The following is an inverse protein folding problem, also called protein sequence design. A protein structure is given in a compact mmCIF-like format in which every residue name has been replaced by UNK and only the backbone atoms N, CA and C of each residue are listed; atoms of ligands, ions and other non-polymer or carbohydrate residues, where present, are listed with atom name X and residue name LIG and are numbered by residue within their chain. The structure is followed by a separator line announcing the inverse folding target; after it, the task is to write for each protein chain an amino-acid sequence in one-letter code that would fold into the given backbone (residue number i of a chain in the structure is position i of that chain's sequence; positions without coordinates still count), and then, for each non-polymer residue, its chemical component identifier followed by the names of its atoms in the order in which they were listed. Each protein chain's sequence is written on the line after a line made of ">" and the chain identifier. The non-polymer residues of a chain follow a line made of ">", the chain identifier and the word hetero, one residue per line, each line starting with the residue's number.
data_IF_749991881867
#
_entry.id   IF_749991881867
#
_cell.length_a   1.000
_cell.length_b   1.000
_cell.length_c   1.000
_cell.angle_alpha   90.00
_cell.angle_beta   90.00
_cell.angle_gamma   90.00
#
_symmetry.space_group_name_H-M   'P 1'
#
loop_
_entity.id
_entity.type
_entity.pdbx_description
1 polymer ?
#
# COMPACT_ATOMS: atom_id res chain seq x y z
N UNK A 1 -2.18 -18.66 -8.74
CA UNK A 1 -2.81 -17.04 -9.40
C UNK A 1 -2.68 -16.80 -8.66
N UNK A 2 -2.75 -15.89 -7.55
CA UNK A 2 -2.17 -15.40 -6.29
C UNK A 2 -1.16 -15.41 -6.29
N UNK A 3 -0.27 -16.68 -5.64
CA UNK A 3 0.88 -16.61 -5.55
C UNK A 3 1.68 -16.24 -6.12
N UNK A 4 1.50 -16.28 -7.89
CA UNK A 4 2.22 -16.29 -9.31
C UNK A 4 1.84 -14.42 -8.88
N UNK A 5 0.91 -13.64 -9.19
CA UNK A 5 0.60 -12.35 -8.22
C UNK A 5 1.55 -12.09 -7.38
N UNK A 6 1.74 -12.25 -6.29
CA UNK A 6 2.74 -12.42 -4.99
C UNK A 6 3.81 -12.23 -5.36
N UNK A 7 4.64 -13.05 -6.11
CA UNK A 7 5.62 -13.46 -6.38
C UNK A 7 6.40 -12.70 -7.69
N UNK A 8 5.72 -12.15 -8.52
CA UNK A 8 5.47 -11.43 -9.69
C UNK A 8 5.83 -9.55 -9.07
N UNK A 9 4.78 -9.46 -8.06
CA UNK A 9 5.11 -8.03 -7.30
C UNK A 9 5.97 -8.18 -6.16
N UNK A 10 6.88 -9.19 -5.42
CA UNK A 10 7.50 -9.25 -5.00
C UNK A 10 9.15 -9.09 -5.53
N UNK A 11 9.50 -9.62 -6.37
CA UNK A 11 10.73 -9.99 -7.14
C UNK A 11 11.43 -9.02 -7.10
N UNK A 12 12.51 -8.64 -7.58
CA UNK A 12 13.24 -7.35 -7.86
C UNK A 12 12.60 -6.55 -9.49
N UNK A 13 12.42 -7.99 -9.97
CA UNK A 13 12.97 -7.35 -11.33
C UNK A 13 11.18 -6.73 -11.95
N UNK A 14 9.82 -7.30 -11.31
CA UNK A 14 8.87 -6.50 -11.01
C UNK A 14 8.45 -5.18 -10.48
N UNK A 15 9.44 -4.72 -9.70
CA UNK A 15 9.47 -3.68 -8.77
C UNK A 15 10.24 -2.45 -9.94
N UNK A 16 11.58 -2.96 -10.20
CA UNK A 16 12.26 -1.92 -11.41
C UNK A 16 11.14 -1.69 -12.19
N UNK A 17 10.16 -2.33 -13.02
CA UNK A 17 9.93 -1.91 -14.26
C UNK A 17 8.64 -1.13 -13.70
N UNK A 18 8.53 -1.01 -13.07
CA UNK A 18 7.36 -0.38 -11.95
C UNK A 18 7.77 1.33 -11.76
N UNK A 19 9.23 1.18 -11.61
CA UNK A 19 9.68 2.45 -11.50
C UNK A 19 10.98 2.28 -11.32
N UNK A 20 12.09 2.67 -11.84
CA UNK A 20 13.46 3.38 -12.47
C UNK A 20 13.87 4.51 -11.81
N UNK A 21 14.14 4.59 -10.19
CA UNK A 21 14.55 5.41 -9.80
C UNK A 21 15.93 6.68 -10.09
N UNK A 22 16.27 5.45 -11.15
CA UNK A 22 17.87 6.21 -11.45
C UNK A 22 17.52 6.43 -13.29
N UNK A 23 16.31 6.38 -13.44
CA UNK A 23 16.33 6.31 -15.09
C UNK A 23 16.52 7.47 -15.97
N UNK A 24 16.69 8.05 -16.92
CA UNK A 24 16.98 9.29 -17.48
C UNK A 24 15.78 9.98 -17.32
N UNK A 25 16.18 11.09 -16.64
CA UNK A 25 14.98 11.97 -16.61
C UNK A 25 15.90 13.25 -16.67
N UNK A 26 15.55 14.58 -17.58
CA UNK A 26 16.12 15.69 -17.50
C UNK A 26 16.55 16.26 -16.70
N UNK A 27 17.88 16.64 -16.50
CA UNK A 27 18.22 17.55 -15.34
C UNK A 27 17.63 18.95 -15.14
N UNK A 28 16.87 19.33 -14.81
CA UNK A 28 15.78 20.38 -15.03
C UNK A 28 16.20 20.94 -13.54
N UNK A 29 16.22 22.91 -13.04
CA UNK A 29 15.66 22.94 -12.35
C UNK A 29 14.47 22.78 -11.59
N UNK A 30 14.16 22.50 -10.28
CA UNK A 30 12.95 22.48 -9.59
C UNK A 30 12.51 22.90 -9.33
N UNK A 31 10.77 22.69 -9.74
CA UNK A 31 9.99 24.19 -9.61
C UNK A 31 9.99 24.92 -8.30
N UNK A 32 9.76 26.42 -8.92
CA UNK A 32 9.76 27.01 -7.76
C UNK A 32 8.77 27.22 -6.75
N UNK A 33 7.57 26.29 -7.36
CA UNK A 33 6.07 26.07 -6.28
C UNK A 33 6.02 24.99 -5.38
N UNK A 34 6.23 25.03 -4.36
CA UNK A 34 6.25 23.66 -3.77
C UNK A 34 4.86 22.23 -4.29
N UNK A 35 3.97 22.79 -4.42
CA UNK A 35 2.77 22.04 -5.16
C UNK A 35 3.82 21.35 -6.54
N UNK A 36 3.84 22.02 -7.61
CA UNK A 36 4.84 21.84 -8.35
C UNK A 36 6.01 20.78 -7.81
N UNK A 37 6.83 20.59 -7.41
CA UNK A 37 7.99 19.77 -6.68
C UNK A 37 7.37 19.02 -6.34
N UNK A 38 6.26 18.77 -5.66
CA UNK A 38 5.62 17.35 -4.92
C UNK A 38 5.36 16.35 -6.62
N UNK A 39 4.48 17.28 -7.30
CA UNK A 39 4.11 16.44 -8.74
C UNK A 39 5.24 15.94 -9.61
N UNK A 40 5.89 16.90 -9.46
CA UNK A 40 7.39 16.44 -9.70
C UNK A 40 7.86 15.16 -9.80
N UNK A 41 8.11 15.23 -8.17
CA UNK A 41 8.99 13.46 -7.99
C UNK A 41 7.93 12.78 -7.73
N UNK A 42 6.39 12.58 -7.52
CA UNK A 42 5.70 11.63 -7.48
C UNK A 42 5.24 11.37 -8.71
N UNK A 43 5.16 11.94 -9.91
CA UNK A 43 4.70 11.25 -10.97
C UNK A 43 5.23 10.16 -11.97
N UNK A 44 6.54 9.97 -11.30
CA UNK A 44 7.30 8.53 -11.83
C UNK A 44 7.18 7.42 -10.71
N UNK A 45 6.41 7.81 -9.54
CA UNK A 45 5.92 6.80 -8.54
C UNK A 45 4.35 6.50 -8.37
N UNK A 46 4.01 7.24 -9.07
CA UNK A 46 2.10 7.35 -8.91
C UNK A 46 1.64 5.75 -9.37
N UNK A 47 2.29 4.74 -9.94
CA UNK A 47 1.04 3.71 -10.05
C UNK A 47 1.74 2.98 -8.44
N UNK A 48 3.12 3.00 -8.00
CA UNK A 48 3.60 2.12 -6.72
C UNK A 48 2.40 3.12 -6.18
N UNK A 49 2.13 4.25 -5.52
CA UNK A 49 1.44 4.84 -5.05
C UNK A 49 -0.55 4.50 -5.12
N UNK A 50 -0.34 4.29 -6.65
CA UNK A 50 -2.02 3.87 -6.21
C UNK A 50 -2.50 2.39 -6.00
N UNK A 51 -1.25 1.92 -6.24
CA UNK A 51 -1.49 0.15 -5.60
C UNK A 51 -1.30 0.10 -3.92
N UNK A 52 -0.47 1.01 -3.68
CA UNK A 52 -0.28 1.18 -2.53
C UNK A 52 -1.54 1.96 -1.51
N UNK A 53 -2.34 2.66 -1.65
CA UNK A 53 -3.27 3.20 -1.61
C UNK A 53 -4.33 2.00 -2.19
N UNK A 54 -4.71 1.56 -3.02
CA UNK A 54 -5.68 0.30 -3.07
C UNK A 54 -5.31 -0.82 -2.22
N UNK A 55 -4.48 -1.40 -1.70
CA UNK A 55 -3.91 -2.81 -0.96
C UNK A 55 -4.07 -1.66 0.64
N UNK A 56 -3.90 -0.48 1.14
CA UNK A 56 -3.88 -0.15 2.33
C UNK A 56 -5.42 0.37 2.98
N UNK A 57 -6.47 0.66 1.62
CA UNK A 57 -7.77 0.67 1.79
C UNK A 57 -8.12 -0.70 2.53
N UNK A 58 -7.86 -1.92 1.69
CA UNK A 58 -8.53 -3.18 1.67
C UNK A 58 -8.41 -3.16 3.04
N UNK A 59 -7.10 -3.29 3.07
CA UNK A 59 -6.55 -3.33 4.89
C UNK A 59 -7.83 -2.82 5.89
N UNK A 60 -7.78 -1.43 6.20
CA UNK A 60 -8.94 -0.41 6.62
C UNK A 60 -9.84 -1.32 6.31
N UNK A 61 -10.27 -1.30 5.15
CA UNK A 61 -11.71 -1.85 5.35
C UNK A 61 -11.90 -3.19 5.92
N UNK A 62 -11.08 -4.51 6.13
CA UNK A 62 -10.80 -5.57 6.86
C UNK A 62 -11.23 -5.09 8.34
N UNK A 63 -10.27 -4.06 8.90
CA UNK A 63 -10.31 -3.65 9.96
C UNK A 63 -11.51 -2.80 10.67
N UNK A 64 -11.97 -2.22 9.60
CA UNK A 64 -13.38 -1.64 10.25
C UNK A 64 -14.41 -2.52 10.05
N UNK A 65 -14.75 -3.81 8.97
CA UNK A 65 -15.27 -4.72 9.05
C UNK A 65 -15.74 -5.53 10.26
N UNK A 66 -14.62 -5.60 11.28
CA UNK A 66 -14.23 -6.39 12.77
C UNK A 66 -15.20 -5.80 13.43
N UNK A 67 -15.08 -4.40 13.75
CA UNK A 67 -15.63 -3.57 14.46
C UNK A 67 -17.71 -3.43 14.11
N UNK A 68 -17.87 -3.69 12.78
CA UNK A 68 -19.20 -4.08 12.16
C UNK A 68 -19.72 -5.61 12.66
N UNK A 69 -18.89 -6.33 12.87
CA UNK A 69 -19.24 -7.62 12.65
C UNK A 69 -19.47 -7.74 13.90
N UNK A 70 -18.40 -7.58 15.22
CA UNK A 70 -18.45 -7.49 16.68
C UNK A 70 -19.84 -7.39 17.41
N UNK A 71 -20.55 -5.84 16.55
CA UNK A 71 -21.58 -5.32 17.12
C UNK A 71 -22.48 -5.72 16.60
N UNK A 72 -22.99 -6.57 15.48
CA UNK A 72 -23.49 -7.62 14.31
C UNK A 72 -23.90 -8.78 15.51
N UNK A 73 -22.47 -9.13 16.31
CA UNK A 73 -22.48 -10.27 16.35
C UNK A 73 -22.88 -10.78 18.25
N UNK A 74 -22.99 -9.52 18.83
CA UNK A 74 -23.62 -8.95 20.10
C UNK A 74 -24.89 -8.90 19.61
N UNK A 75 -25.50 -8.54 19.20
CA UNK A 75 -27.23 -8.40 18.79
C UNK A 75 -27.51 -9.52 18.31
N UNK A 76 -26.62 -10.32 17.39
CA UNK A 76 -27.02 -11.98 17.07
C UNK A 76 -27.34 -12.61 18.40
N UNK A 77 -26.19 -12.53 19.35
CA UNK A 77 -26.43 -13.38 20.64
C UNK A 77 -27.24 -12.53 21.57
N UNK A 78 -27.97 -11.82 21.87
CA UNK A 78 -28.79 -11.27 21.79
C UNK A 78 -30.52 -11.53 22.01
N UNK A 79 -30.45 -11.74 20.80
CA UNK A 79 -31.88 -12.22 20.10
C UNK A 79 -32.04 -14.04 20.00
N UNK A 80 -31.00 -14.98 19.68
CA UNK A 80 -31.20 -15.85 19.89
C UNK A 80 -30.78 -16.97 20.90
N UNK A 81 -31.97 -18.12 21.15
CA UNK A 81 -31.13 -19.14 22.09
C UNK A 81 -29.37 -20.05 22.02
N UNK A 82 -29.00 -19.79 22.99
CA UNK A 82 -27.38 -20.33 22.74
C UNK A 82 -27.24 -21.38 21.64
N UNK A 83 -28.23 -22.79 21.77
CA UNK A 83 -28.23 -23.80 21.11
C UNK A 83 -28.28 -24.05 19.87
N UNK A 84 -28.65 -22.82 19.16
CA UNK A 84 -28.89 -22.61 18.10
C UNK A 84 -28.29 -21.82 17.34
N UNK A 85 -27.29 -20.70 17.77
CA UNK A 85 -27.01 -19.54 17.63
C UNK A 85 -25.64 -19.97 16.44
N UNK A 86 -25.19 -20.98 16.62
CA UNK A 86 -23.74 -21.37 15.98
C UNK A 86 -24.41 -22.43 14.25
N UNK A 87 -24.97 -23.04 14.50
CA UNK A 87 -25.72 -23.60 13.73
C UNK A 87 -26.62 -22.37 12.90
N UNK A 88 -27.05 -21.19 13.00
CA UNK A 88 -27.67 -20.10 12.00
C UNK A 88 -26.79 -19.40 11.60
N UNK A 89 -25.86 -19.39 12.09
CA UNK A 89 -24.63 -18.11 11.80
C UNK A 89 -23.25 -18.59 11.61
N UNK A 90 -23.40 -19.99 10.80
CA UNK A 90 -22.32 -21.04 11.20
C UNK A 90 -21.52 -20.17 9.30
N UNK A 91 -22.42 -19.56 8.65
CA UNK A 91 -22.10 -19.26 7.29
C UNK A 91 -21.27 -17.72 7.59
N UNK A 92 -21.51 -17.10 8.52
CA UNK A 92 -21.17 -15.44 8.41
C UNK A 92 -19.83 -15.51 9.68
N UNK A 93 -19.55 -16.75 10.47
CA UNK A 93 -18.96 -16.65 11.30
C UNK A 93 -17.50 -17.32 10.46
N UNK A 94 -17.69 -17.94 9.57
CA UNK A 94 -16.62 -19.04 8.86
C UNK A 94 -16.10 -17.81 7.80
N UNK A 95 -17.19 -16.71 7.49
CA UNK A 95 -16.75 -15.75 6.39
C UNK A 95 -15.83 -14.46 7.18
N UNK A 96 -16.38 -14.48 8.55
CA UNK A 96 -15.32 -13.19 9.32
C UNK A 96 -14.53 -14.09 9.57
N UNK A 97 -13.90 -14.99 9.84
CA UNK A 97 -12.87 -16.01 10.44
C UNK A 97 -11.55 -15.99 9.50
N UNK A 98 -12.23 -16.24 8.01
CA UNK A 98 -11.22 -16.46 6.75
C UNK A 98 -10.96 -14.69 6.65
N UNK A 99 -11.98 -13.80 6.63
CA UNK A 99 -11.27 -12.41 6.69
C UNK A 99 -10.27 -11.86 7.76
N UNK A 100 -10.49 -12.45 9.15
CA UNK A 100 -9.55 -12.38 10.35
C UNK A 100 -8.26 -12.96 10.25
N UNK A 101 -8.49 -14.20 9.70
CA UNK A 101 -6.93 -14.84 9.97
C UNK A 101 -5.96 -15.17 8.88
N UNK A 102 -6.74 -14.56 7.82
CA UNK A 102 -6.32 -14.67 6.08
C UNK A 102 -6.34 -13.28 5.36
N UNK A 103 -7.32 -12.46 5.40
CA UNK A 103 -7.64 -11.64 4.55
C UNK A 103 -6.59 -10.59 5.21
N UNK A 104 -7.11 -10.17 6.91
CA UNK A 104 -6.66 -9.13 7.27
C UNK A 104 -4.93 -9.08 7.25
N UNK A 105 -4.19 -10.48 7.61
CA UNK A 105 -2.91 -10.37 8.24
C UNK A 105 -1.96 -9.72 7.03
N UNK A 106 -2.61 -10.66 5.60
CA UNK A 106 -1.84 -10.88 3.86
C UNK A 106 -2.22 -9.08 4.05
N UNK A 107 -2.75 -8.39 3.54
CA UNK A 107 -3.61 -6.96 3.19
C UNK A 107 -2.64 -5.95 4.34
N UNK A 108 -2.64 -6.52 5.41
CA UNK A 108 -1.59 -5.38 6.56
C UNK A 108 -0.44 -5.27 6.49
N UNK A 109 0.43 -6.58 6.56
CA UNK A 109 1.65 -7.14 5.54
C UNK A 109 1.89 -6.35 4.65
N UNK A 110 0.97 -6.80 3.58
CA UNK A 110 1.06 -6.29 2.02
C UNK A 110 1.42 -4.68 2.36
N UNK A 111 0.68 -3.85 2.75
CA UNK A 111 0.75 -2.34 3.27
C UNK A 111 1.91 -1.69 3.76
N UNK A 112 2.21 -2.47 4.73
CA UNK A 112 3.43 -2.52 5.57
C UNK A 112 4.29 -2.55 4.90
N UNK A 113 4.90 -3.82 4.34
CA UNK A 113 5.86 -4.19 3.27
C UNK A 113 5.93 -2.68 1.83
N UNK A 114 4.75 -2.59 1.25
CA UNK A 114 4.54 -1.56 0.17
C UNK A 114 5.15 -0.23 0.76
N UNK A 115 4.45 0.59 1.77
CA UNK A 115 5.00 1.60 2.70
C UNK A 115 6.23 1.82 2.38
N UNK A 116 6.79 0.75 3.17
CA UNK A 116 8.29 0.89 4.24
C UNK A 116 9.31 0.02 3.19
N UNK A 117 9.40 -0.91 2.31
CA UNK A 117 10.49 -1.71 1.20
C UNK A 117 10.44 -1.17 0.06
N UNK A 118 9.21 -0.56 -0.91
CA UNK A 118 9.01 0.05 -1.68
C UNK A 118 8.72 1.52 -1.58
N UNK A 119 7.72 2.20 -1.29
CA UNK A 119 7.29 3.78 -1.67
C UNK A 119 8.69 4.65 -0.90
N UNK A 120 8.99 4.48 0.64
CA UNK A 120 9.95 4.75 1.10
C UNK A 120 11.67 5.36 0.51
N UNK A 121 12.14 3.60 0.09
CA UNK A 121 13.30 3.84 -0.22
C UNK A 121 13.36 4.23 -1.65
N UNK A 122 12.32 3.94 -2.74
CA UNK A 122 12.47 4.61 -3.82
C UNK A 122 12.01 6.09 -4.15
N UNK A 123 11.29 6.59 -3.38
CA UNK A 123 11.19 8.59 -3.17
C UNK A 123 12.15 8.46 -2.75
N UNK A 124 13.10 8.61 -1.21
CA UNK A 124 14.00 8.73 -1.00
C UNK A 124 15.65 8.70 -1.74
N UNK A 125 15.47 7.61 -2.58
CA UNK A 125 16.70 7.58 -3.58
C UNK A 125 16.64 8.73 -5.08
N UNK A 126 15.13 8.41 -5.50
CA UNK A 126 15.07 9.08 -6.62
C UNK A 126 15.01 10.86 -6.32
N UNK A 127 14.78 11.19 -5.32
CA UNK A 127 14.95 12.44 -4.63
C UNK A 127 16.51 12.88 -4.25
N UNK A 128 17.21 12.24 -3.72
CA UNK A 128 18.75 12.05 -3.60
C UNK A 128 19.39 12.04 -4.77
N UNK A 129 18.84 11.07 -5.65
CA UNK A 129 19.75 11.12 -7.08
C UNK A 129 19.23 12.27 -8.58
N UNK A 130 18.13 12.59 -8.23
CA UNK A 130 18.03 13.75 -8.99
C UNK A 130 18.41 15.20 -8.62
N UNK A 131 18.65 15.60 -7.41
CA UNK A 131 19.19 16.77 -6.53
C UNK A 131 20.73 16.71 -6.72
N UNK A 132 20.89 15.58 -6.31
CA UNK A 132 23.44 15.06 -6.63
C UNK A 132 23.34 15.92 -8.31
N UNK A 133 22.32 14.98 -9.03
CA UNK A 133 22.63 15.09 -10.81
C UNK A 133 22.61 17.24 -10.89
N UNK A 134 21.53 17.37 -10.05
CA UNK A 134 21.39 19.04 -10.57
C UNK A 134 22.07 19.81 -10.05
N UNK A 135 23.08 19.69 -8.73
CA UNK A 135 23.89 20.43 -7.50
C UNK A 135 25.10 20.15 -8.40
N UNK A 136 25.90 19.09 -9.08
CA UNK A 136 26.85 18.74 -9.94
C UNK A 136 26.86 19.86 -11.46
N UNK A 137 25.82 20.26 -11.59
CA UNK A 137 25.61 20.99 -12.80
C UNK A 137 25.47 22.47 -12.39
N UNK A 138 25.71 22.85 -11.32
CA UNK A 138 25.93 24.29 -10.76
C UNK A 138 27.30 24.70 -10.68
N UNK A 139 27.49 25.93 -11.33
CA UNK A 139 29.32 26.73 -11.17
C UNK A 139 28.99 27.17 -9.70
N UNK A 140 30.42 26.97 -9.46
CA UNK A 140 30.95 27.32 -8.00
C UNK A 140 31.22 29.09 -7.75
N UNK A 141 30.28 29.47 -8.60
CA UNK A 141 30.31 31.22 -8.36
C UNK A 141 28.74 31.28 -7.64
N UNK A 142 27.49 30.40 -8.02
CA UNK A 142 26.29 30.46 -7.38
C UNK A 142 25.26 31.56 -8.01
#
# INVERSE_FOLDING_TARGET
>A
MVAALIRWFFTYRGLERWIDPLGPAPVEQPPGALLDVFRHFLEPVKGLLATTLVVSLIASVTELSMFAFLGSLVDRMAASSPRDFVSDNLSLLVFMSVVLLVVRPVFTILSRALVNLAVAPNLATLVRWRSYRYVLRQSLGF
#
